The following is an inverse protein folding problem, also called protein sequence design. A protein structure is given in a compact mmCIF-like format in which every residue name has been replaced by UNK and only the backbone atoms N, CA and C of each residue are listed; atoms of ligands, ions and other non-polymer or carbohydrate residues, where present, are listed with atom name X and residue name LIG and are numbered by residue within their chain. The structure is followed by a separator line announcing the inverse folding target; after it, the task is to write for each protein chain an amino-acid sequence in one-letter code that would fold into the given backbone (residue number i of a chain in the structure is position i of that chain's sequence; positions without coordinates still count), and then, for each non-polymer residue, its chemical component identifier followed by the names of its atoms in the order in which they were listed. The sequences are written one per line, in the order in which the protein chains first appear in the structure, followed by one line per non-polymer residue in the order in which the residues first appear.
data_IF_980269727501
#
_entry.id   IF_980269727501
#
_cell.length_a   1.000
_cell.length_b   1.000
_cell.length_c   1.000
_cell.angle_alpha   90.00
_cell.angle_beta   90.00
_cell.angle_gamma   90.00
#
_symmetry.space_group_name_H-M   'P 1'
#
loop_
_entity.id
_entity.type
_entity.pdbx_description
1 polymer ?
#
# COMPACT_ATOMS: atom_id res chain seq x y z
N UNK A 1 -9.64 17.64 -32.69
CA UNK A 1 -8.19 17.70 -31.57
C UNK A 1 -8.62 17.67 -30.16
N UNK A 2 -8.17 16.75 -29.78
CA UNK A 2 -8.61 15.97 -28.28
C UNK A 2 -7.79 15.64 -27.10
N UNK A 3 -7.36 16.58 -26.24
CA UNK A 3 -6.03 16.45 -25.28
C UNK A 3 -6.88 16.50 -23.88
N UNK A 4 -6.48 15.76 -23.34
CA UNK A 4 -6.96 15.38 -21.81
C UNK A 4 -6.01 15.06 -20.76
N UNK A 5 -6.25 16.23 -19.98
CA UNK A 5 -4.75 16.44 -18.79
C UNK A 5 -5.73 15.68 -17.38
N UNK A 6 -5.06 15.00 -16.64
CA UNK A 6 -5.40 14.75 -14.94
C UNK A 6 -3.87 15.20 -14.22
N UNK A 7 -4.28 16.08 -13.24
CA UNK A 7 -3.53 16.91 -12.69
C UNK A 7 -2.04 17.70 -13.27
N UNK A 8 -1.18 16.19 -13.42
CA UNK A 8 -0.12 16.80 -14.41
C UNK A 8 0.34 15.88 -15.42
N UNK A 9 -0.70 15.05 -15.79
CA UNK A 9 0.00 13.85 -16.62
C UNK A 9 -0.90 13.71 -18.14
N UNK A 10 -0.73 13.66 -18.95
CA UNK A 10 -1.55 13.47 -20.31
C UNK A 10 -2.21 12.17 -20.09
N UNK A 11 -3.44 12.08 -20.33
CA UNK A 11 -4.22 10.60 -20.61
C UNK A 11 -5.08 10.16 -21.23
N UNK A 12 -5.33 11.60 -22.27
CA UNK A 12 -5.34 10.66 -23.58
C UNK A 12 -4.97 12.23 -24.28
N UNK A 13 -4.36 11.36 -25.64
CA UNK A 13 -3.79 12.25 -26.59
C UNK A 13 -4.04 11.65 -28.29
N UNK A 14 -5.09 12.63 -28.83
CA UNK A 14 -5.75 12.09 -29.99
C UNK A 14 -5.49 13.25 -31.23
N UNK A 15 -4.60 13.38 -32.11
CA UNK A 15 -4.55 14.05 -32.98
C UNK A 15 -5.26 13.74 -34.48
N UNK A 16 -5.99 14.22 -35.09
CA UNK A 16 -5.98 13.82 -36.64
C UNK A 16 -4.98 13.80 -37.67
N UNK A 17 -5.07 12.85 -38.12
CA UNK A 17 -3.52 12.67 -38.99
C UNK A 17 -2.26 11.68 -38.79
N UNK A 18 -1.96 11.64 -37.21
CA UNK A 18 -0.72 11.24 -36.20
C UNK A 18 -1.36 9.71 -35.79
N UNK A 19 0.14 8.79 -36.15
CA UNK A 19 -0.05 7.60 -35.53
C UNK A 19 -0.82 7.39 -34.04
N UNK A 20 -1.57 6.42 -33.29
CA UNK A 20 -2.17 6.70 -32.18
C UNK A 20 -0.76 6.38 -31.24
N UNK A 21 -0.39 7.74 -30.37
CA UNK A 21 1.09 7.40 -29.53
C UNK A 21 0.30 7.16 -28.44
N UNK A 22 0.71 5.53 -28.08
CA UNK A 22 0.90 5.10 -26.72
C UNK A 22 1.47 5.49 -25.44
N UNK A 23 1.01 6.06 -24.32
CA UNK A 23 1.28 6.35 -23.72
C UNK A 23 1.56 5.15 -22.65
N UNK A 24 3.28 5.08 -21.82
CA UNK A 24 3.39 3.97 -21.54
C UNK A 24 2.70 4.37 -20.25
N UNK A 25 2.67 3.14 -19.84
CA UNK A 25 1.47 3.69 -18.23
C UNK A 25 2.77 3.68 -17.06
N UNK A 26 2.83 5.45 -16.32
CA UNK A 26 3.36 6.17 -15.96
C UNK A 26 3.52 5.36 -14.77
N UNK A 27 5.31 5.48 -13.74
CA UNK A 27 5.32 4.85 -12.94
C UNK A 27 4.35 4.41 -11.80
N UNK A 28 4.47 3.30 -11.48
CA UNK A 28 3.42 2.57 -9.66
C UNK A 28 3.39 3.76 -9.10
N UNK A 29 2.29 4.85 -9.19
CA UNK A 29 1.96 5.84 -7.74
C UNK A 29 1.90 4.82 -6.52
N UNK A 30 3.32 4.90 -5.51
CA UNK A 30 3.21 4.24 -4.35
C UNK A 30 2.04 4.75 -3.25
N UNK A 31 1.50 3.93 -2.34
CA UNK A 31 1.00 4.55 -1.12
C UNK A 31 2.08 5.67 -0.02
N UNK A 32 2.76 5.79 -0.41
CA UNK A 32 3.96 7.01 0.12
C UNK A 32 3.30 8.11 -0.56
N UNK A 33 2.54 7.92 -2.22
CA UNK A 33 2.55 9.36 -2.89
C UNK A 33 1.08 9.40 -2.93
N UNK A 34 0.18 8.24 -3.15
CA UNK A 34 -1.30 8.62 -2.57
C UNK A 34 -2.26 7.80 -1.82
N UNK A 35 -2.61 7.29 -0.59
CA UNK A 35 -3.08 6.51 -0.14
C UNK A 35 -4.19 5.65 -0.70
N UNK A 36 -4.51 6.26 -1.55
CA UNK A 36 -5.40 4.99 -2.73
C UNK A 36 -4.83 4.25 -3.41
N UNK A 37 -3.29 4.40 -3.44
CA UNK A 37 -2.71 3.47 -4.49
C UNK A 37 -2.52 1.92 -3.82
N UNK A 38 -2.83 2.45 -2.08
CA UNK A 38 -2.97 0.47 -2.01
C UNK A 38 -4.04 -0.25 -2.56
N UNK A 39 -3.94 -1.51 -3.16
CA UNK A 39 -4.51 -2.06 -3.91
C UNK A 39 -5.76 -2.26 -2.80
N UNK A 40 -6.99 -2.55 -3.63
CA UNK A 40 -8.01 -2.98 -2.20
C UNK A 40 -7.99 -4.26 -2.60
N UNK A 41 -7.29 -5.13 -2.81
CA UNK A 41 -7.35 -6.93 -3.05
C UNK A 41 -6.83 -7.05 -1.98
N UNK A 42 -5.82 -6.67 -1.76
CA UNK A 42 -5.12 -6.99 -0.30
C UNK A 42 -5.20 -7.11 0.85
N UNK A 43 -5.78 -5.84 1.08
CA UNK A 43 -7.31 -5.91 2.63
C UNK A 43 -7.96 -6.68 1.93
N UNK A 44 -8.61 -6.82 1.49
CA UNK A 44 -9.99 -8.00 1.03
C UNK A 44 -9.50 -9.10 1.35
N UNK A 45 -8.36 -9.89 1.12
CA UNK A 45 -7.81 -10.92 1.36
C UNK A 45 -7.28 -11.28 3.09
N UNK A 46 -6.72 -10.08 3.54
CA UNK A 46 -6.21 -10.37 4.87
C UNK A 46 -7.76 -10.17 5.58
N UNK A 47 -9.01 -9.21 5.31
CA UNK A 47 -9.69 -9.80 6.16
C UNK A 47 -10.82 -10.95 6.29
N UNK A 48 -10.40 -11.91 4.89
CA UNK A 48 -10.94 -13.12 4.76
C UNK A 48 -10.17 -13.91 5.64
N UNK A 49 -9.19 -13.74 5.27
CA UNK A 49 -8.22 -14.79 6.29
C UNK A 49 -8.37 -14.78 7.85
N UNK A 50 -8.71 -13.60 8.03
CA UNK A 50 -9.28 -13.27 9.75
C UNK A 50 -10.67 -14.22 10.04
N UNK A 51 -11.67 -14.00 9.22
CA UNK A 51 -13.02 -14.66 9.56
C UNK A 51 -13.25 -15.82 9.02
N UNK A 52 -12.07 -16.52 7.96
CA UNK A 52 -11.64 -17.47 8.02
C UNK A 52 -11.35 -18.77 9.13
N UNK A 53 -10.79 -18.06 9.94
CA UNK A 53 -9.79 -18.24 11.43
C UNK A 53 -10.57 -18.23 12.51
N UNK A 54 -11.68 -17.26 11.88
CA UNK A 54 -12.48 -17.40 13.42
C UNK A 54 -13.73 -18.83 13.30
N UNK A 55 -14.03 -18.77 11.77
CA UNK A 55 -15.07 -19.76 11.79
C UNK A 55 -14.68 -21.30 11.31
N UNK A 56 -13.20 -21.41 11.35
CA UNK A 56 -12.79 -22.61 11.09
C UNK A 56 -11.32 -22.79 12.83
N UNK A 57 -11.79 -22.12 13.86
CA UNK A 57 -11.58 -22.28 15.13
C UNK A 57 -9.67 -22.34 14.59
N UNK A 58 -8.98 -21.89 13.83
CA UNK A 58 -7.28 -22.17 13.38
C UNK A 58 -6.78 -20.48 13.94
N UNK A 59 -5.73 -20.71 13.74
CA UNK A 59 -5.16 -19.18 13.67
C UNK A 59 -4.89 -18.57 12.24
N UNK A 60 -4.84 -17.64 12.44
CA UNK A 60 -4.92 -15.92 11.72
C UNK A 60 -3.61 -16.56 10.72
N UNK A 61 -3.19 -16.16 9.82
CA UNK A 61 -1.78 -15.80 9.23
C UNK A 61 -0.71 -14.74 10.05
N UNK A 62 -1.52 -14.27 10.33
CA UNK A 62 -0.44 -13.31 11.63
C UNK A 62 -1.15 -13.47 12.90
N UNK A 63 -0.67 -13.62 13.96
CA UNK A 63 -1.31 -14.20 15.29
C UNK A 63 -1.49 -12.79 16.20
N UNK A 64 -1.92 -12.56 16.87
CA UNK A 64 -1.95 -11.37 18.06
C UNK A 64 -0.38 -11.33 18.85
N UNK A 65 0.06 -12.34 19.00
CA UNK A 65 1.61 -12.21 19.63
C UNK A 65 2.68 -11.74 18.58
N UNK A 66 2.16 -12.18 17.28
CA UNK A 66 3.65 -11.59 16.03
C UNK A 66 2.77 -10.27 15.78
N UNK A 67 1.80 -9.95 15.76
CA UNK A 67 1.22 -8.32 15.69
C UNK A 67 1.72 -7.81 17.03
N UNK A 68 1.72 -7.83 18.27
CA UNK A 68 2.48 -7.42 19.21
C UNK A 68 4.06 -7.48 19.33
N UNK A 69 4.96 -8.46 19.08
CA UNK A 69 5.94 -7.92 18.74
C UNK A 69 6.58 -7.17 17.60
N UNK A 70 5.76 -6.95 16.61
CA UNK A 70 5.82 -5.99 15.27
C UNK A 70 5.60 -4.75 16.33
N UNK A 71 4.19 -4.26 17.28
CA UNK A 71 4.25 -2.95 17.91
C UNK A 71 5.52 -2.81 19.03
N UNK A 72 6.22 -3.84 19.60
CA UNK A 72 7.53 -3.64 20.06
C UNK A 72 8.21 -3.38 19.37
N UNK A 73 8.78 -3.06 18.38
CA UNK A 73 9.44 -3.09 17.93
C UNK A 73 9.60 -1.76 17.34
N UNK A 74 8.19 -0.63 17.28
CA UNK A 74 8.00 0.41 17.06
C UNK A 74 8.15 1.20 18.05
N UNK A 75 7.74 0.80 19.12
CA UNK A 75 7.61 1.01 20.56
C UNK A 75 9.34 1.48 20.52
N UNK A 76 10.40 0.15 20.76
CA UNK A 76 11.53 0.78 21.24
C UNK A 76 12.52 1.55 19.93
N UNK A 77 12.23 1.18 18.83
CA UNK A 77 12.20 2.56 18.18
C UNK A 77 12.18 4.32 18.18
N UNK A 78 10.76 4.51 19.16
CA UNK A 78 10.56 5.71 19.79
C UNK A 78 10.83 5.66 20.85
N UNK A 79 11.44 5.05 21.57
CA UNK A 79 12.65 4.99 22.86
C UNK A 79 13.96 5.41 22.42
N UNK A 80 14.45 4.08 21.69
CA UNK A 80 15.61 4.45 21.57
C UNK A 80 15.70 6.20 20.46
N UNK A 81 15.12 6.49 20.07
CA UNK A 81 15.16 7.95 19.53
C UNK A 81 14.95 9.20 20.48
N UNK A 82 14.23 8.88 21.60
CA UNK A 82 13.82 9.38 22.74
C UNK A 82 15.06 9.69 23.86
N UNK A 83 15.81 8.65 23.86
CA UNK A 83 17.06 8.52 24.94
C UNK A 83 18.40 8.61 24.21
N UNK A 84 18.38 8.18 23.31
CA UNK A 84 19.83 8.27 22.18
C UNK A 84 20.38 6.97 22.44
N UNK A 85 19.82 5.89 22.84
CA UNK A 85 20.19 4.31 23.23
C UNK A 85 19.63 3.60 22.40
N UNK A 86 20.31 2.59 22.39
CA UNK A 86 19.94 1.14 21.87
C UNK A 86 18.86 0.58 22.69
N UNK A 87 17.65 0.26 22.09
CA UNK A 87 16.63 -0.48 22.72
C UNK A 87 15.84 -1.90 22.76
N UNK A 88 16.15 -3.13 23.74
CA UNK A 88 15.67 -4.25 22.64
C UNK A 88 13.99 -4.61 23.16
N UNK A 89 13.59 -5.24 22.62
CA UNK A 89 12.16 -5.51 22.25
C UNK A 89 11.96 -7.23 21.96
#
# INVERSE_FOLDING_TARGET
MTIALEETRIVRYEIEGEPKRQIPPGAAVTAAQSPTALGRDEFTAQYRAVVASLQEGRAPPVSGEEARRAMATVLAIYEASRSGRPVAF
#
